data_IF_912629504910
#
_entry.id   IF_912629504910
#
_cell.length_a   1.000
_cell.length_b   1.000
_cell.length_c   1.000
_cell.angle_alpha   90.00
_cell.angle_beta   90.00
_cell.angle_gamma   90.00
#
_symmetry.space_group_name_H-M   'P 1'
#
loop_
_entity.id
_entity.type
_entity.pdbx_description
1 polymer ?
#
# COMPACT_ATOMS: atom_id res chain seq x y z
N UNK A 1 5.68 0.32 34.31
CA UNK A 1 5.80 -0.94 33.48
C UNK A 1 4.81 -2.03 32.76
N UNK A 2 3.33 -2.36 33.25
CA UNK A 2 2.65 -3.05 33.06
C UNK A 2 1.74 -3.26 31.87
N UNK A 3 1.60 -1.66 31.79
CA UNK A 3 0.77 -1.63 30.58
C UNK A 3 1.31 -1.82 29.16
N UNK A 4 2.87 -2.00 29.02
CA UNK A 4 3.31 -1.80 27.92
C UNK A 4 2.78 -3.94 27.30
N UNK A 5 3.12 -4.25 27.85
CA UNK A 5 2.53 -5.42 28.07
C UNK A 5 1.49 -6.38 27.47
N UNK A 6 0.77 -5.49 28.23
CA UNK A 6 -1.07 -5.02 27.81
C UNK A 6 -1.12 -4.02 26.66
N UNK A 7 -0.71 -3.61 26.22
CA UNK A 7 -1.01 -2.75 25.09
C UNK A 7 -0.41 -3.62 23.62
N UNK A 8 -1.48 -3.88 22.55
CA UNK A 8 -1.38 -4.04 21.28
C UNK A 8 -0.11 -3.56 20.78
N UNK A 9 0.77 -2.39 21.16
CA UNK A 9 2.31 -2.16 20.46
C UNK A 9 2.69 -3.27 21.14
N UNK A 10 2.86 -3.42 22.03
CA UNK A 10 4.02 -4.52 23.03
C UNK A 10 3.77 -5.49 22.80
N UNK A 11 2.44 -6.17 22.47
CA UNK A 11 2.08 -7.68 22.21
C UNK A 11 2.90 -7.66 20.72
N UNK A 12 2.47 -7.52 19.76
CA UNK A 12 2.77 -7.19 18.31
C UNK A 12 4.66 -7.25 18.15
N UNK A 13 4.84 -6.23 19.06
CA UNK A 13 6.78 -6.72 19.56
C UNK A 13 7.21 -7.59 19.86
N UNK A 14 6.57 -8.03 21.26
CA UNK A 14 6.78 -9.03 21.58
C UNK A 14 6.53 -10.38 20.61
N UNK A 15 5.53 -10.26 20.12
CA UNK A 15 4.89 -11.73 19.11
C UNK A 15 6.60 -11.50 17.76
N UNK A 16 6.92 -9.88 17.27
CA UNK A 16 7.66 -10.09 16.38
C UNK A 16 9.23 -10.88 16.62
N UNK A 17 9.45 -10.32 18.11
CA UNK A 17 10.66 -10.94 18.43
C UNK A 17 10.38 -12.39 19.13
N UNK A 18 9.43 -12.94 19.13
CA UNK A 18 9.43 -14.58 19.65
C UNK A 18 9.32 -15.04 17.98
N UNK A 19 8.69 -14.63 17.18
CA UNK A 19 8.83 -15.31 15.80
C UNK A 19 10.12 -15.14 14.96
N UNK A 20 10.98 -13.92 15.34
CA UNK A 20 12.42 -14.23 14.85
C UNK A 20 13.32 -15.60 15.44
N UNK A 21 12.84 -15.34 16.80
CA UNK A 21 13.15 -16.14 17.37
C UNK A 21 13.41 -17.69 17.16
N UNK A 22 12.09 -18.20 17.18
CA UNK A 22 11.67 -19.24 16.09
C UNK A 22 11.71 -19.64 15.11
N UNK A 23 12.30 -18.46 13.98
CA UNK A 23 12.52 -18.76 12.79
C UNK A 23 14.38 -19.27 12.70
N UNK A 24 15.00 -18.46 13.29
CA UNK A 24 16.54 -18.77 13.72
C UNK A 24 16.84 -19.97 14.35
N UNK A 25 15.74 -20.30 15.36
CA UNK A 25 16.07 -21.66 16.73
C UNK A 25 15.75 -22.80 15.80
N UNK A 26 14.65 -22.69 14.93
CA UNK A 26 14.07 -23.70 14.55
C UNK A 26 13.19 -23.30 12.83
N UNK A 27 13.85 -23.34 11.60
CA UNK A 27 13.88 -23.03 10.55
C UNK A 27 12.73 -23.48 9.44
N UNK A 28 13.20 -24.61 9.77
CA UNK A 28 11.69 -25.67 9.52
C UNK A 28 10.38 -25.53 9.95
N UNK A 29 9.84 -25.39 11.32
CA UNK A 29 8.84 -25.17 11.84
C UNK A 29 8.57 -23.61 11.70
N UNK A 30 9.63 -22.52 11.33
CA UNK A 30 9.19 -21.16 11.60
C UNK A 30 8.50 -20.86 9.85
N UNK A 31 9.13 -21.92 8.52
CA UNK A 31 8.15 -21.52 7.80
C UNK A 31 7.43 -22.64 7.51
N UNK A 32 6.80 -23.04 8.35
CA UNK A 32 6.17 -24.06 8.13
C UNK A 32 4.67 -23.26 8.54
N UNK A 33 4.74 -21.83 9.80
CA UNK A 33 4.39 -20.72 9.91
C UNK A 33 3.71 -19.74 8.79
N UNK A 34 4.28 -19.96 7.55
CA UNK A 34 4.23 -18.85 6.24
C UNK A 34 3.03 -18.56 6.25
N UNK A 35 1.93 -19.87 6.45
CA UNK A 35 0.35 -19.67 6.43
C UNK A 35 -0.38 -18.73 7.17
N UNK A 36 -0.02 -18.55 7.97
CA UNK A 36 -0.37 -17.75 9.12
C UNK A 36 -0.41 -15.74 8.71
N UNK A 37 1.18 -16.08 8.57
CA UNK A 37 1.15 -14.78 8.29
C UNK A 37 0.52 -14.20 6.34
N UNK A 38 0.76 -15.40 5.85
CA UNK A 38 -0.57 -15.57 4.55
C UNK A 38 -1.58 -14.81 4.70
N UNK A 39 -2.24 -15.90 5.39
CA UNK A 39 -3.63 -15.35 6.00
C UNK A 39 -3.61 -14.04 6.27
N UNK A 40 -2.99 -13.61 7.13
CA UNK A 40 -2.92 -12.58 7.98
C UNK A 40 -2.86 -11.05 6.19
N UNK A 41 -2.05 -11.34 5.85
CA UNK A 41 -1.86 -10.09 5.10
C UNK A 41 -2.68 -10.08 3.99
N UNK A 42 -3.24 -11.07 3.33
CA UNK A 42 -4.83 -11.49 2.54
C UNK A 42 -6.45 -10.94 3.39
N UNK A 43 -6.12 -11.04 4.49
CA UNK A 43 -7.12 -10.53 5.28
C UNK A 43 -7.00 -8.89 5.25
N UNK A 44 -6.35 -8.43 5.88
CA UNK A 44 -5.76 -7.24 5.47
C UNK A 44 -6.22 -6.57 4.10
N UNK A 45 -5.45 -7.03 3.30
CA UNK A 45 -5.11 -7.04 1.99
C UNK A 45 -6.94 -6.73 1.26
N UNK A 46 -7.99 -7.76 2.11
CA UNK A 46 -9.02 -7.65 1.57
C UNK A 46 -10.12 -6.15 1.43
N UNK A 47 -9.76 -5.76 2.97
CA UNK A 47 -10.58 -4.34 3.77
C UNK A 47 -9.91 -2.98 2.97
N UNK A 48 -8.16 -2.79 2.61
CA UNK A 48 -7.52 -2.40 2.15
C UNK A 48 -8.26 -1.26 0.82
N UNK A 49 -9.10 -2.34 0.03
CA UNK A 49 -9.57 -1.28 -1.22
C UNK A 49 -10.73 -0.94 -0.84
N UNK A 50 -11.68 -1.68 0.06
CA UNK A 50 -13.14 -0.59 0.02
C UNK A 50 -12.99 -0.21 0.96
N UNK A 51 -11.96 0.05 2.18
CA UNK A 51 -11.58 1.01 2.89
C UNK A 51 -11.09 2.63 2.38
N UNK A 52 -10.26 2.31 1.79
CA UNK A 52 -9.83 3.35 0.78
C UNK A 52 -10.78 3.83 -0.44
N UNK A 53 -11.86 3.47 -0.69
CA UNK A 53 -12.86 4.00 -1.53
C UNK A 53 -13.72 5.27 -0.31
N UNK A 54 -14.24 4.40 0.86
CA UNK A 54 -14.85 5.36 1.79
C UNK A 54 -14.12 6.79 2.16
N UNK A 55 -13.15 6.37 2.64
CA UNK A 55 -12.13 7.28 3.06
C UNK A 55 -11.86 8.49 2.05
N UNK A 56 -11.23 8.21 0.62
CA UNK A 56 -11.43 9.34 0.18
C UNK A 56 -12.41 9.89 -0.39
N UNK A 57 -13.44 8.90 -0.87
CA UNK A 57 -15.08 9.37 -1.21
C UNK A 57 -15.50 10.51 0.33
N UNK A 58 -15.27 10.10 1.56
CA UNK A 58 -15.66 11.09 2.65
C UNK A 58 -14.74 11.99 2.66
N UNK A 59 -13.71 11.69 2.86
CA UNK A 59 -12.66 13.42 2.23
C UNK A 59 -12.69 14.22 1.31
N UNK A 60 -13.44 13.66 -0.01
CA UNK A 60 -13.57 14.78 -1.35
C UNK A 60 -15.00 15.47 -0.30
N UNK A 61 -15.87 14.32 -0.56
CA UNK A 61 -17.35 14.91 -0.73
C UNK A 61 -17.70 15.86 0.34
N UNK A 62 -16.94 15.50 1.66
CA UNK A 62 -17.14 16.03 3.18
C UNK A 62 -16.48 17.55 3.02
N UNK A 63 -15.32 17.89 2.14
CA UNK A 63 -14.96 19.17 1.90
C UNK A 63 -15.11 20.11 1.57
N UNK A 64 -16.40 20.07 0.51
CA UNK A 64 -17.48 21.04 0.48
C UNK A 64 -16.73 21.65 -0.86
N UNK A 65 -15.65 21.92 -1.47
CA UNK A 65 -14.71 22.93 -2.29
C UNK A 65 -13.37 21.78 -2.94
N UNK A 66 -14.03 21.65 -3.98
CA UNK A 66 -13.70 20.82 -5.04
C UNK A 66 -12.07 21.66 -5.27
N UNK A 67 -11.91 22.90 -5.21
CA UNK A 67 -10.69 23.43 -5.79
C UNK A 67 -9.47 23.43 -4.60
N UNK A 68 -9.88 23.15 -3.47
CA UNK A 68 -9.43 23.11 -1.98
C UNK A 68 -8.71 21.79 -2.21
N UNK A 69 -9.78 20.48 -2.55
CA UNK A 69 -9.44 19.07 -2.78
C UNK A 69 -8.25 19.07 -3.38
N UNK A 70 -8.40 19.82 -5.14
CA UNK A 70 -7.25 19.76 -5.22
C UNK A 70 -5.78 20.49 -5.12
N UNK A 71 -6.00 21.42 -4.50
CA UNK A 71 -4.49 22.00 -3.86
C UNK A 71 -4.06 21.49 -2.75
N UNK A 72 -5.12 20.54 -2.28
CA UNK A 72 -4.23 19.59 -1.27
C UNK A 72 -3.76 18.49 -1.73
N UNK A 73 -4.75 17.96 -2.72
CA UNK A 73 -3.69 16.90 -3.56
C UNK A 73 -2.50 17.02 -4.78
N UNK A 74 -2.21 18.24 -5.05
CA UNK A 74 -1.11 18.70 -5.52
C UNK A 74 0.07 19.05 -4.70
N UNK A 75 -0.28 19.95 -3.42
CA UNK A 75 0.44 19.69 -2.38
C UNK A 75 0.87 18.15 -1.52
N UNK A 76 0.01 17.39 -1.88
CA UNK A 76 0.26 15.81 -1.13
C UNK A 76 1.21 15.49 -1.83
N UNK A 77 1.03 15.42 -3.41
CA UNK A 77 1.97 15.04 -4.42
C UNK A 77 3.35 15.42 -4.63
N UNK A 78 3.40 16.85 -4.15
CA UNK A 78 4.82 17.65 -4.38
C UNK A 78 5.52 17.16 -3.07
N UNK A 79 4.85 17.32 -1.50
CA UNK A 79 5.07 16.44 -0.32
C UNK A 79 5.95 15.41 -0.55
N UNK A 80 5.28 14.39 -1.27
CA UNK A 80 5.46 12.85 -1.28
C UNK A 80 6.91 12.76 -2.22
N UNK A 81 6.51 13.76 -3.07
CA UNK A 81 8.09 13.49 -4.13
C UNK A 81 9.36 14.20 -3.82
N UNK A 82 9.30 15.28 -2.80
CA UNK A 82 10.38 15.80 -2.04
C UNK A 82 10.73 14.90 -1.12
N UNK A 83 9.65 14.24 -0.16
CA UNK A 83 9.98 13.58 1.05
C UNK A 83 10.99 12.08 0.92
N UNK A 84 10.14 11.48 -0.32
CA UNK A 84 11.02 10.36 -1.40
C UNK A 84 11.96 10.46 -2.09
N UNK A 85 12.35 11.65 -2.46
CA UNK A 85 13.93 12.09 -3.00
C UNK A 85 14.63 12.27 -1.86
N UNK A 86 14.44 12.92 -0.66
CA UNK A 86 15.31 12.62 0.41
C UNK A 86 15.49 11.41 0.96
N UNK A 87 14.55 10.83 0.98
CA UNK A 87 14.74 9.16 1.36
C UNK A 87 15.80 8.13 0.41
N UNK A 88 15.68 8.20 -0.97
CA UNK A 88 16.50 7.75 -1.48
C UNK A 88 17.91 8.46 -1.51
N UNK A 89 17.79 9.71 -1.14
CA UNK A 89 19.58 10.30 -1.35
C UNK A 89 19.75 9.77 0.07
N UNK A 90 19.38 9.47 0.96
CA UNK A 90 19.71 9.12 2.54
C UNK A 90 20.34 7.40 2.29
N UNK A 91 19.09 6.69 1.68
CA UNK A 91 19.41 5.64 1.29
C UNK A 91 20.46 5.15 0.53
N UNK A 92 20.89 5.70 -0.43
CA UNK A 92 22.14 5.79 -1.23
C UNK A 92 23.35 6.20 -0.90
N UNK A 93 23.58 7.44 0.03
CA UNK A 93 24.33 7.65 1.00
C UNK A 93 24.63 6.93 1.94
N UNK A 94 24.19 5.87 3.25
CA UNK A 94 24.00 5.12 3.79
C UNK A 94 24.77 3.81 2.99
N UNK A 95 24.14 3.79 1.73
CA UNK A 95 25.04 2.62 0.89
C UNK A 95 26.55 2.56 0.42
N UNK A 96 26.57 3.84 -0.10
CA UNK A 96 27.78 4.27 -0.17
C UNK A 96 29.06 4.32 1.21
N UNK A 97 28.02 4.93 2.62
CA UNK A 97 28.88 4.72 3.83
C UNK A 97 29.23 3.12 4.01
N UNK A 98 28.31 2.38 3.86
CA UNK A 98 28.37 1.47 4.88
C UNK A 98 28.66 0.15 3.72
N UNK A 99 29.11 0.40 2.89
CA UNK A 99 29.37 -0.52 1.26
C UNK A 99 28.62 -2.48 1.79
N UNK A 100 27.65 -2.45 1.64
CA UNK A 100 26.60 -3.75 2.11
C UNK A 100 27.32 -4.33 0.92
N UNK A 101 27.72 -5.61 1.18
CA UNK A 101 28.16 -6.31 -0.16
C UNK A 101 29.69 -6.67 -0.25
N UNK A 102 30.60 -5.74 0.15
CA UNK A 102 32.24 -5.06 0.07
C UNK A 102 32.59 -6.29 0.82
N UNK A 103 33.67 -7.46 0.02
CA UNK A 103 33.96 -8.96 0.35
C UNK A 103 33.12 -10.05 0.02
N UNK A 104 32.02 -9.76 -0.35
CA UNK A 104 31.33 -10.66 -0.97
C UNK A 104 31.89 -11.22 -2.23
N UNK A 105 32.69 -12.12 -2.66
CA UNK A 105 33.59 -12.61 -3.83
C UNK A 105 33.06 -13.05 -4.68
N UNK A 106 31.74 -12.54 -5.07
CA UNK A 106 30.74 -13.12 -5.91
C UNK A 106 31.62 -12.93 -7.65
N UNK A 107 31.94 -13.89 -8.47
CA UNK A 107 32.01 -13.72 -9.84
C UNK A 107 30.64 -13.54 -10.24
N UNK A 108 30.70 -12.41 -11.00
CA UNK A 108 29.23 -12.09 -12.12
C UNK A 108 29.12 -13.00 -12.96
N UNK A 109 30.12 -14.17 -13.39
CA UNK A 109 30.33 -15.12 -14.16
C UNK A 109 29.62 -16.55 -13.66
N UNK A 110 29.24 -16.45 -12.46
CA UNK A 110 28.99 -17.71 -11.97
C UNK A 110 27.49 -17.77 -11.46
N UNK A 111 27.01 -16.59 -11.86
CA UNK A 111 25.85 -16.25 -11.45
C UNK A 111 24.85 -16.92 -13.20
N UNK A 112 23.63 -17.58 -12.64
CA UNK A 112 22.83 -18.33 -13.41
C UNK A 112 22.50 -17.44 -14.21
N UNK A 113 22.63 -17.14 -15.60
CA UNK A 113 21.91 -15.72 -16.02
C UNK A 113 20.19 -16.16 -16.78
N UNK A 114 20.39 -17.63 -16.54
CA UNK A 114 18.61 -17.88 -16.11
C UNK A 114 18.03 -17.50 -15.14
N UNK A 115 18.60 -17.42 -13.59
CA UNK A 115 17.80 -16.78 -12.45
C UNK A 115 17.55 -15.45 -12.81
N UNK A 116 18.24 -14.49 -13.44
CA UNK A 116 18.69 -13.18 -13.77
C UNK A 116 17.36 -12.90 -15.03
N UNK A 117 16.92 -13.82 -15.99
CA UNK A 117 16.14 -13.55 -16.78
C UNK A 117 14.89 -12.31 -16.77
N UNK A 118 14.00 -13.24 -15.27
CA UNK A 118 12.78 -12.86 -14.72
C UNK A 118 13.32 -11.29 -14.47
N UNK A 119 14.09 -10.66 -14.31
CA UNK A 119 14.47 -9.31 -13.54
C UNK A 119 14.28 -8.52 -14.73
N UNK A 120 15.48 -9.13 -15.45
CA UNK A 120 16.08 -8.28 -16.95
C UNK A 120 14.34 -8.25 -17.57
N UNK A 121 13.38 -9.38 -18.11
CA UNK A 121 12.37 -9.20 -18.10
C UNK A 121 11.50 -8.21 -17.78
N UNK A 122 11.14 -8.07 -16.52
CA UNK A 122 10.38 -7.22 -15.00
C UNK A 122 10.99 -5.66 -15.72
N UNK A 123 12.35 -5.64 -15.77
CA UNK A 123 13.53 -4.55 -15.75
C UNK A 123 12.56 -3.50 -17.76
N UNK A 124 12.88 -4.73 -18.58
CA UNK A 124 12.22 -4.54 -19.94
C UNK A 124 10.95 -3.57 -20.04
N UNK A 125 10.23 -4.63 -19.19
CA UNK A 125 8.59 -4.17 -19.23
C UNK A 125 8.78 -2.78 -18.59
N UNK A 126 8.89 -2.36 -17.18
CA UNK A 126 8.94 -1.19 -16.96
C UNK A 126 9.21 -0.02 -17.18
N UNK A 127 10.70 -0.37 -18.49
CA UNK A 127 11.51 0.79 -18.89
C UNK A 127 10.60 0.79 -20.04
N UNK A 128 9.50 -0.14 -20.60
CA UNK A 128 8.38 -0.24 -22.35
C UNK A 128 7.42 0.32 -21.66
N UNK A 129 6.70 0.47 -20.77
CA UNK A 129 5.27 0.73 -20.60
C UNK A 129 5.72 2.46 -20.57
N UNK A 130 6.42 3.32 -20.02
CA UNK A 130 6.49 4.67 -20.43
C UNK A 130 5.54 5.22 -19.69
N UNK A 131 5.13 6.41 -19.45
CA UNK A 131 4.18 7.13 -18.59
C UNK A 131 2.95 6.98 -19.13
N UNK A 132 2.79 7.24 -20.62
CA UNK A 132 1.49 6.82 -21.05
C UNK A 132 0.76 5.64 -21.01
N UNK A 133 1.48 4.33 -20.73
CA UNK A 133 0.94 2.64 -20.69
C UNK A 133 0.46 3.07 -18.66
N UNK A 134 1.42 4.13 -18.10
CA UNK A 134 1.10 4.05 -16.95
C UNK A 134 -0.07 4.61 -16.70
N UNK A 135 -0.58 5.30 -17.16
CA UNK A 135 -1.77 6.23 -16.87
C UNK A 135 -2.84 5.82 -17.60
N UNK A 136 -2.49 5.04 -18.79
CA UNK A 136 -3.54 3.74 -19.45
C UNK A 136 -4.18 2.61 -18.43
N UNK A 137 -3.22 2.53 -17.83
CA UNK A 137 -3.50 1.13 -16.53
C UNK A 137 -4.52 1.58 -15.61
N UNK A 138 -4.16 2.89 -15.58
CA UNK A 138 -5.19 3.39 -13.75
C UNK A 138 -6.40 3.03 -14.34
N UNK A 139 -6.95 3.47 -15.61
CA UNK A 139 -8.31 4.01 -16.02
C UNK A 139 -8.55 2.20 -16.00
N UNK A 140 -9.43 1.74 -14.65
CA UNK A 140 -10.13 0.25 -14.97
C UNK A 140 -11.17 0.39 -16.17
N UNK A 141 -11.51 -0.85 -16.47
CA UNK A 141 -12.19 -1.61 -17.65
C UNK A 141 -13.52 -1.05 -17.50
N UNK A 142 -13.90 -1.51 -15.51
CA UNK A 142 -15.34 -1.49 -15.39
C UNK A 142 -15.13 -0.67 -13.87
N UNK A 143 -16.24 -0.63 -13.24
CA UNK A 143 -16.10 0.05 -11.79
C UNK A 143 -16.35 -1.04 -10.77
N UNK A 144 -16.78 -2.23 -11.17
CA UNK A 144 -16.25 -3.41 -9.96
C UNK A 144 -14.78 -3.79 -10.37
N UNK A 145 -14.24 -3.76 -11.70
CA UNK A 145 -12.91 -4.18 -12.01
C UNK A 145 -11.78 -3.66 -11.08
N UNK A 146 -11.96 -2.13 -10.99
CA UNK A 146 -11.29 -1.77 -10.24
C UNK A 146 -11.30 -2.11 -8.41
N UNK A 147 -12.44 -2.86 -8.20
CA UNK A 147 -11.71 -3.34 -6.83
C UNK A 147 -11.74 -4.82 -6.73
N UNK A 148 -11.94 -5.55 -7.55
CA UNK A 148 -11.68 -6.85 -8.39
C UNK A 148 -10.01 -7.26 -8.22
N UNK A 149 -9.97 -6.06 -9.51
CA UNK A 149 -7.92 -6.32 -9.44
C UNK A 149 -6.91 -6.16 -8.97
N UNK A 150 -7.12 -6.04 -7.27
CA UNK A 150 -6.50 -5.64 -6.25
C UNK A 150 -5.31 -4.40 -6.57
N UNK A 151 -5.41 -3.30 -7.49
CA UNK A 151 -4.60 -2.07 -8.05
C UNK A 151 -5.04 -1.14 -7.12
N UNK A 152 -4.79 -1.00 -5.87
CA UNK A 152 -5.27 0.42 -5.12
C UNK A 152 -5.15 1.52 -5.80
N UNK A 153 -4.68 1.54 -7.14
CA UNK A 153 -4.66 2.89 -7.47
C UNK A 153 -5.85 2.95 -8.24
N UNK A 154 -6.09 2.52 -9.32
CA UNK A 154 -7.40 1.93 -10.00
C UNK A 154 -8.95 1.99 -9.04
N UNK A 155 -8.70 1.90 -7.95
CA UNK A 155 -9.70 1.98 -7.00
C UNK A 155 -9.71 4.00 -6.33
N UNK A 156 -8.34 4.06 -6.05
CA UNK A 156 -8.30 5.44 -5.75
C UNK A 156 -8.55 6.14 -6.45
N UNK A 157 -8.65 6.47 -7.95
CA UNK A 157 -8.97 6.94 -9.03
C UNK A 157 -10.67 6.95 -9.38
N UNK A 158 -11.24 5.71 -8.88
CA UNK A 158 -13.14 5.61 -9.01
C UNK A 158 -13.20 6.41 -7.64
N UNK A 159 -12.71 6.43 -6.53
CA UNK A 159 -13.03 6.75 -5.47
C UNK A 159 -12.99 8.48 -5.54
N UNK A 160 -12.11 8.71 -6.05
CA UNK A 160 -11.91 10.50 -6.56
C UNK A 160 -12.79 10.75 -7.69
N UNK A 161 -13.11 10.18 -8.25
CA UNK A 161 -14.22 10.74 -9.45
C UNK A 161 -15.83 10.53 -8.93
N UNK A 162 -15.48 9.58 -8.04
CA UNK A 162 -17.35 9.05 -7.33
C UNK A 162 -16.95 10.59 -6.01
N UNK A 163 -16.45 10.75 -5.61
CA UNK A 163 -15.89 11.70 -4.44
C UNK A 163 -16.56 12.82 -5.05
N UNK A 164 -15.81 13.68 -6.10
CA UNK A 164 -16.06 14.28 -7.05
C UNK A 164 -17.38 14.86 -7.27
N UNK A 165 -18.31 13.40 -8.17
CA UNK A 165 -19.45 13.67 -8.78
C UNK A 165 -20.15 13.76 -7.58
N UNK A 166 -20.52 13.11 -6.19
CA UNK A 166 -20.88 13.39 -4.93
C UNK A 166 -20.73 15.06 -4.32
N UNK A 167 -20.03 14.94 -4.78
CA UNK A 167 -20.19 16.94 -3.96
C UNK A 167 -20.62 17.68 -4.86
N UNK A 168 -20.75 17.73 -6.45
CA UNK A 168 -21.03 18.07 -6.92
C UNK A 168 -23.33 17.80 -6.60
N UNK A 169 -23.10 16.85 -6.53
CA UNK A 169 -25.10 16.46 -6.56
C UNK A 169 -25.29 17.02 -5.05
N UNK A 170 -24.28 18.01 -4.02
CA UNK A 170 -25.06 18.63 -3.34
C UNK A 170 -25.95 18.08 -2.00
N UNK A 171 -27.12 18.63 -2.31
CA UNK A 171 -28.02 17.70 -0.87
C UNK A 171 -28.45 16.46 -1.29
N UNK A 172 -28.90 16.23 -2.51
CA UNK A 172 -28.77 14.89 -3.08
C UNK A 172 -28.17 14.06 -3.00
N UNK A 173 -26.74 14.57 -2.60
CA UNK A 173 -25.93 13.30 -2.54
C UNK A 173 -25.80 13.10 -0.78
N UNK A 174 -26.69 13.51 0.23
CA UNK A 174 -26.41 13.60 1.59
C UNK A 174 -26.95 11.75 2.16
N UNK A 175 -27.86 11.21 1.62
CA UNK A 175 -27.72 9.69 1.91
C UNK A 175 -27.07 9.00 1.40
N UNK A 176 -26.42 8.92 0.28
CA UNK A 176 -25.65 8.26 -0.21
C UNK A 176 -24.18 8.40 0.62
N UNK A 177 -23.70 9.87 1.18
CA UNK A 177 -22.88 10.05 1.45
C UNK A 177 -22.66 9.31 3.08
N UNK A 178 -23.58 9.27 3.91
CA UNK A 178 -24.23 8.63 5.05
C UNK A 178 -23.95 7.00 4.55
N UNK A 179 -24.64 6.55 3.91
CA UNK A 179 -24.57 5.05 3.36
C UNK A 179 -22.85 5.06 3.44
N UNK A 180 -22.06 5.37 2.58
CA UNK A 180 -20.84 5.35 2.52
C UNK A 180 -19.70 5.55 3.93
N UNK A 181 -19.99 6.52 5.26
CA UNK A 181 -19.61 6.49 6.33
C UNK A 181 -20.34 5.39 6.79
N UNK A 182 -21.24 4.58 7.25
CA UNK A 182 -21.79 3.60 8.10
C UNK A 182 -20.98 2.72 7.40
N UNK A 183 -20.92 2.29 6.29
CA UNK A 183 -19.69 1.24 5.03
C UNK A 183 -18.37 1.32 5.90
N UNK A 184 -17.87 2.61 5.55
CA UNK A 184 -16.73 3.11 6.28
C UNK A 184 -16.62 2.46 7.82
N UNK A 185 -17.24 2.88 8.86
CA UNK A 185 -17.07 2.20 10.17
C UNK A 185 -17.09 0.69 10.23
N UNK A 186 -18.12 0.24 9.37
CA UNK A 186 -18.45 -1.17 8.95
C UNK A 186 -16.89 -1.76 8.80
N UNK A 187 -16.05 -1.10 7.75
CA UNK A 187 -14.77 -2.18 7.01
C UNK A 187 -13.73 -1.90 8.59
N UNK A 188 -13.83 -0.80 8.73
CA UNK A 188 -13.60 -0.14 10.01
C UNK A 188 -12.85 -0.87 11.30
N UNK A 189 -14.11 -1.82 11.46
CA UNK A 189 -14.74 -2.21 12.91
C UNK A 189 -14.87 -3.92 12.27
N UNK A 190 -14.34 -4.43 10.92
CA UNK A 190 -13.96 -5.50 10.87
C UNK A 190 -12.33 -5.88 10.42
N UNK A 191 -11.50 -4.57 10.32
CA UNK A 191 -10.54 -4.57 10.48
C UNK A 191 -9.64 -4.93 11.81
N UNK A 192 -10.68 -3.96 12.81
CA UNK A 192 -10.26 -5.29 14.52
C UNK A 192 -10.15 -6.20 14.44
N UNK A 193 -11.32 -6.69 14.09
CA UNK A 193 -11.00 -8.60 13.79
C UNK A 193 -10.11 -9.24 13.47
N UNK A 194 -8.84 -8.31 12.47
CA UNK A 194 -8.09 -8.80 12.06
C UNK A 194 -6.89 -8.65 13.06
#
# INVERSE_FOLDING_TARGET
MPKFFKSLFGQVVIALVVGIAVGVLYPQFGASLKPLGDGFIKLIKVLITPIVFCVVVLGIAGAGDLKKVGRVGLKAVIYFEVVTTIALLLGIALAYFFHPGAGMNIDPKSLDAGALSSYVDRASQVKSQGTVEFLMKLIPTTFVNAFAGGDVLQVLLVSVGFGCALALLGSAGKPFLAIIEQASHVFFKMMFFV
#
